data_IF_216090284649
#
_entry.id   IF_216090284649
#
_cell.length_a   1.000
_cell.length_b   1.000
_cell.length_c   1.000
_cell.angle_alpha   90.00
_cell.angle_beta   90.00
_cell.angle_gamma   90.00
#
_symmetry.space_group_name_H-M   'P 1'
#
loop_
_entity.id
_entity.type
_entity.pdbx_description
1 polymer ?
#
# COMPACT_ATOMS: atom_id res chain seq x y z
N UNK A 1 -16.37 3.19 -8.07
CA UNK A 1 -15.28 2.55 -7.34
C UNK A 1 -15.27 0.99 -7.99
N UNK A 2 -14.19 0.21 -8.54
CA UNK A 2 -14.49 -1.32 -8.63
C UNK A 2 -14.79 -1.87 -7.72
N UNK A 3 -15.80 -2.70 -8.22
CA UNK A 3 -16.39 -3.78 -6.96
C UNK A 3 -15.37 -5.04 -6.77
N UNK A 4 -14.38 -5.40 -7.68
CA UNK A 4 -13.85 -6.47 -7.29
C UNK A 4 -12.27 -6.24 -8.08
N UNK A 5 -11.22 -6.99 -7.67
CA UNK A 5 -9.84 -7.03 -8.16
C UNK A 5 -9.60 -7.37 -9.34
N UNK A 6 -10.48 -8.06 -10.15
CA UNK A 6 -10.36 -7.83 -11.46
C UNK A 6 -10.92 -6.42 -12.49
N UNK A 7 -11.45 -6.21 -12.32
CA UNK A 7 -11.82 -4.78 -12.52
C UNK A 7 -10.99 -3.79 -12.01
N UNK A 8 -10.44 -3.60 -11.17
CA UNK A 8 -9.50 -2.57 -10.33
C UNK A 8 -8.06 -3.04 -11.43
N UNK A 9 -7.40 -4.04 -11.43
CA UNK A 9 -5.87 -3.93 -12.09
C UNK A 9 -6.39 -3.84 -13.66
N UNK A 10 -7.23 -3.91 -14.03
CA UNK A 10 -7.16 -3.15 -15.37
C UNK A 10 -6.87 -1.73 -15.46
N UNK A 11 -7.04 -0.92 -14.55
CA UNK A 11 -6.74 0.52 -14.33
C UNK A 11 -5.60 0.88 -15.02
N UNK A 12 -5.36 2.00 -16.03
CA UNK A 12 -4.13 2.24 -16.61
C UNK A 12 -3.22 2.91 -15.85
N UNK A 13 -3.38 3.36 -14.49
CA UNK A 13 -3.04 3.40 -13.50
C UNK A 13 -1.35 2.76 -12.58
N UNK A 14 -1.75 1.24 -13.08
CA UNK A 14 -1.25 0.28 -12.77
C UNK A 14 0.28 0.58 -13.40
N UNK A 15 0.47 1.21 -15.11
CA UNK A 15 1.38 1.17 -15.72
C UNK A 15 2.18 2.17 -15.30
N UNK A 16 2.26 3.35 -14.22
CA UNK A 16 2.31 4.33 -13.82
C UNK A 16 3.26 4.55 -12.73
N UNK A 17 2.79 3.50 -11.53
CA UNK A 17 3.07 3.46 -10.22
C UNK A 17 3.73 2.45 -9.78
N UNK A 18 4.62 2.40 -8.71
CA UNK A 18 5.31 1.14 -8.49
C UNK A 18 4.82 0.25 -7.05
N UNK A 19 3.57 0.90 -6.44
CA UNK A 19 2.88 0.20 -5.86
C UNK A 19 1.60 0.96 -5.43
N UNK A 20 0.82 0.56 -4.27
CA UNK A 20 -0.18 1.10 -4.22
C UNK A 20 -0.50 0.72 -2.67
N UNK A 21 -0.91 1.56 -1.84
CA UNK A 21 -1.56 1.70 -0.62
C UNK A 21 -2.49 0.66 0.06
N UNK A 22 -1.68 -0.34 0.12
CA UNK A 22 -3.37 -1.59 0.76
C UNK A 22 -3.94 -1.80 2.22
N UNK A 23 -2.78 -1.09 3.07
CA UNK A 23 -3.58 -0.21 4.55
C UNK A 23 -3.09 0.99 4.81
N UNK A 24 -4.53 2.00 4.73
CA UNK A 24 -4.97 3.06 5.16
C UNK A 24 -5.25 3.35 6.78
N UNK A 25 -4.56 3.76 7.34
CA UNK A 25 -5.41 4.35 8.99
C UNK A 25 -6.84 4.26 9.20
N UNK A 26 -7.37 5.36 8.19
CA UNK A 26 -8.49 5.90 7.54
C UNK A 26 -9.59 5.15 7.04
N UNK A 27 -9.43 3.76 6.41
CA UNK A 27 -9.87 3.10 5.89
C UNK A 27 -10.67 1.50 6.57
N UNK A 28 -11.48 1.23 5.91
CA UNK A 28 -12.44 -0.29 6.57
C UNK A 28 -11.26 -1.15 5.81
N UNK A 29 -11.47 -2.46 6.94
CA UNK A 29 -11.17 -3.61 6.60
C UNK A 29 -11.22 -4.30 5.30
N UNK A 30 -12.73 -4.13 4.46
CA UNK A 30 -12.99 -4.49 3.45
C UNK A 30 -11.89 -3.72 2.39
N UNK A 31 -12.09 -2.36 2.68
CA UNK A 31 -11.06 -1.82 1.29
C UNK A 31 -9.71 -2.35 1.38
N UNK A 32 -9.03 -2.57 2.28
CA UNK A 32 -8.08 -3.09 2.56
C UNK A 32 -7.83 -4.92 1.89
N UNK A 33 -8.75 -5.66 2.38
CA UNK A 33 -8.82 -6.73 1.48
C UNK A 33 -8.63 -6.49 0.21
N UNK A 34 -9.34 -5.90 -0.08
CA UNK A 34 -9.65 -5.70 -1.90
C UNK A 34 -7.98 -5.01 -2.42
N UNK A 35 -7.74 -4.01 -1.41
CA UNK A 35 -6.13 -3.44 -2.35
C UNK A 35 -4.89 -4.51 -2.26
N UNK A 36 -5.23 -5.42 -1.15
CA UNK A 36 -4.44 -6.57 -0.93
C UNK A 36 -4.57 -7.59 -1.93
N UNK A 37 -5.83 -7.90 -2.16
CA UNK A 37 -6.26 -8.92 -3.67
C UNK A 37 -5.69 -8.21 -4.60
N UNK A 38 -5.58 -7.12 -5.07
CA UNK A 38 -5.21 -6.43 -6.41
C UNK A 38 -4.00 -6.06 -6.42
N UNK A 39 -2.93 -5.31 -5.21
CA UNK A 39 -1.85 -6.41 -5.45
C UNK A 39 -0.85 -7.75 -5.69
N UNK A 40 -2.08 -8.79 -4.86
CA UNK A 40 -1.79 -10.14 -4.73
C UNK A 40 -1.42 -10.12 -6.70
N UNK A 41 -2.66 -9.30 -7.57
CA UNK A 41 -3.11 -10.34 -8.89
C UNK A 41 -2.08 -8.80 -9.60
N UNK A 42 -1.37 -8.15 -9.49
CA UNK A 42 -0.48 -7.26 -9.90
C UNK A 42 0.51 -7.28 -9.76
N UNK A 43 0.76 -8.35 -8.45
CA UNK A 43 2.72 -9.12 -8.93
C UNK A 43 3.28 -8.36 -8.08
N UNK A 44 2.83 -7.14 -7.24
CA UNK A 44 4.04 -6.46 -6.76
C UNK A 44 3.49 -5.68 -5.71
N UNK A 45 4.50 -5.41 -4.56
CA UNK A 45 4.17 -5.10 -3.39
C UNK A 45 3.36 -3.65 -2.70
N UNK A 46 2.66 -3.94 -1.90
CA UNK A 46 1.59 -2.51 -1.73
C UNK A 46 2.73 -2.29 0.02
N UNK A 47 2.08 -0.98 -0.02
CA UNK A 47 2.55 -0.19 1.07
C UNK A 47 1.34 0.31 2.24
N UNK A 48 1.50 0.33 3.10
CA UNK A 48 0.64 0.32 4.10
C UNK A 48 1.02 2.08 5.30
N UNK A 49 0.22 3.01 5.82
CA UNK A 49 0.18 4.19 6.37
C UNK A 49 -0.88 4.36 7.31
N UNK A 50 -0.86 5.30 8.22
CA UNK A 50 -1.98 5.59 9.25
C UNK A 50 -2.56 6.84 8.12
N UNK A 51 -2.04 7.40 7.79
CA UNK A 51 -2.83 8.78 7.19
C UNK A 51 -3.01 9.75 8.55
N UNK A 52 -1.96 9.89 9.43
CA UNK A 52 -2.20 10.29 10.83
C UNK A 52 -2.61 11.75 10.67
N UNK A 53 -3.70 12.54 10.94
CA UNK A 53 -3.67 14.06 11.31
C UNK A 53 -3.38 14.42 12.56
N UNK A 54 -3.70 13.76 13.56
CA UNK A 54 -3.47 13.57 15.41
C UNK A 54 -2.51 12.73 15.70
N UNK A 55 -1.93 13.15 17.07
CA UNK A 55 -1.00 11.77 17.45
C UNK A 55 -1.65 10.10 17.56
N UNK A 56 -3.16 10.80 17.83
CA UNK A 56 -3.70 9.19 17.85
C UNK A 56 -4.11 8.44 16.43
N UNK A 57 -3.75 9.06 15.60
CA UNK A 57 -3.97 8.40 14.46
C UNK A 57 -2.52 7.62 13.81
N UNK A 58 -1.39 7.86 14.77
CA UNK A 58 0.05 7.54 14.56
C UNK A 58 0.03 5.70 14.74
N UNK A 59 0.69 5.45 13.49
CA UNK A 59 0.67 3.98 13.56
C UNK A 59 -0.38 2.91 13.29
N UNK A 60 -1.82 3.56 12.91
CA UNK A 60 -2.34 2.69 12.63
C UNK A 60 -2.74 1.96 11.54
N UNK A 61 -1.62 2.47 10.28
CA UNK A 61 -1.25 1.25 9.38
C UNK A 61 0.79 1.99 9.07
N UNK A 62 0.83 0.73 8.80
CA UNK A 62 2.47 0.72 9.14
C UNK A 62 3.08 -0.11 7.86
N UNK A 63 3.98 0.15 7.14
CA UNK A 63 4.99 -0.51 6.16
C UNK A 63 6.11 -1.50 7.12
N UNK A 64 6.03 -2.39 6.92
CA UNK A 64 7.39 -3.10 7.66
C UNK A 64 8.16 -3.87 6.59
N UNK A 65 9.22 -3.50 6.73
CA UNK A 65 10.10 -3.77 5.83
C UNK A 65 11.32 -4.82 6.40
N UNK A 66 11.59 -5.87 5.61
CA UNK A 66 12.89 -6.80 6.27
C UNK A 66 14.29 -6.26 6.64
N UNK A 67 14.77 -5.38 6.70
CA UNK A 67 15.57 -4.61 7.15
C UNK A 67 15.28 -3.44 7.14
N UNK A 68 16.29 -2.67 8.08
CA UNK A 68 16.15 -1.22 8.79
C UNK A 68 16.07 -0.01 7.91
N UNK A 69 15.11 0.75 7.51
CA UNK A 69 15.44 2.13 6.58
C UNK A 69 15.54 3.54 7.03
N UNK A 70 17.46 3.68 7.54
CA UNK A 70 17.30 4.82 7.97
C UNK A 70 17.83 5.99 7.35
N UNK A 71 17.79 6.14 5.95
CA UNK A 71 18.05 6.82 4.45
C UNK A 71 16.39 7.09 3.89
N UNK A 72 16.47 7.97 2.84
CA UNK A 72 15.94 8.01 1.99
C UNK A 72 16.46 7.04 0.96
N UNK A 73 17.49 6.42 0.70
CA UNK A 73 17.93 5.74 -0.10
C UNK A 73 17.69 4.35 0.31
N UNK A 74 17.76 4.13 1.55
CA UNK A 74 17.30 2.78 2.04
C UNK A 74 15.90 2.67 1.65
N UNK A 75 14.82 3.58 1.90
CA UNK A 75 13.52 3.53 1.55
C UNK A 75 13.51 2.87 0.44
N UNK A 76 13.76 3.93 -0.71
CA UNK A 76 13.98 3.32 -1.76
C UNK A 76 13.94 2.24 -2.35
N UNK A 77 15.20 1.80 -1.94
CA UNK A 77 16.22 0.44 -2.15
C UNK A 77 14.81 -0.52 -1.85
N UNK A 78 14.10 -0.48 -0.41
CA UNK A 78 13.28 -1.44 0.31
C UNK A 78 12.01 -1.20 -0.81
N UNK A 79 11.29 -0.09 -1.26
CA UNK A 79 10.57 -0.33 -2.12
C UNK A 79 10.20 -0.67 -3.39
N UNK A 80 11.56 -1.32 -3.69
CA UNK A 80 11.91 -1.74 -5.13
C UNK A 80 12.22 -3.01 -5.31
N UNK A 81 12.34 -3.78 -4.55
CA UNK A 81 12.76 -4.85 -3.80
C UNK A 81 11.69 -6.29 -3.85
#
# INVERSE_FOLDING_TARGET
MPQAQEEAIQHPIFELVDAIEVVNGSNLEKEHRLAQEVAGLWGRAGTGGSDAHSVNGLGKGVTVFPGDVRTQDDLLEALRA
#
